data_IF_685693962888
#
_entry.id   IF_685693962888
#
_cell.length_a   1.000
_cell.length_b   1.000
_cell.length_c   1.000
_cell.angle_alpha   90.00
_cell.angle_beta   90.00
_cell.angle_gamma   90.00
#
_symmetry.space_group_name_H-M   'P 1'
#
loop_
_entity.id
_entity.type
_entity.pdbx_description
1 polymer ?
#
# COMPACT_ATOMS: atom_id res chain seq x y z
N UNK A 1 10.88 10.78 -31.75
CA UNK A 1 9.80 12.01 -31.41
C UNK A 1 8.99 11.62 -30.08
N UNK A 2 10.09 11.45 -29.29
CA UNK A 2 9.13 11.93 -28.50
C UNK A 2 8.94 13.46 -27.88
N UNK A 3 7.00 13.43 -27.19
CA UNK A 3 6.66 14.49 -27.42
C UNK A 3 7.14 14.99 -25.55
N UNK A 4 7.96 15.74 -25.37
CA UNK A 4 8.21 16.50 -24.13
C UNK A 4 6.83 17.56 -23.89
N UNK A 5 6.03 16.78 -22.56
CA UNK A 5 4.73 17.72 -22.54
C UNK A 5 4.81 18.25 -20.71
N UNK A 6 6.17 19.17 -20.47
CA UNK A 6 6.36 19.88 -19.41
C UNK A 6 5.67 21.28 -19.56
N UNK A 7 5.85 22.03 -21.19
CA UNK A 7 5.29 23.26 -20.96
C UNK A 7 4.19 23.43 -20.46
N UNK A 8 3.75 23.67 -19.59
CA UNK A 8 2.45 25.04 -18.95
C UNK A 8 3.05 25.96 -18.78
N UNK A 9 2.42 27.15 -20.00
CA UNK A 9 2.32 28.34 -19.96
C UNK A 9 1.72 29.00 -18.98
N UNK A 10 1.88 29.09 -17.67
CA UNK A 10 0.88 29.76 -17.01
C UNK A 10 1.74 29.80 -15.79
N UNK A 11 3.15 29.02 -15.51
CA UNK A 11 4.13 29.24 -13.92
C UNK A 11 5.09 30.74 -14.63
N UNK A 12 4.38 31.78 -14.31
CA UNK A 12 5.24 33.16 -14.07
C UNK A 12 6.29 32.71 -13.15
N UNK A 13 7.91 32.92 -13.62
CA UNK A 13 8.92 32.37 -12.51
C UNK A 13 8.85 33.42 -11.04
N UNK A 14 9.00 32.34 -10.20
CA UNK A 14 9.35 32.27 -9.03
C UNK A 14 10.39 31.73 -8.46
N UNK A 15 11.83 32.16 -8.88
CA UNK A 15 13.37 31.57 -8.52
C UNK A 15 13.48 31.76 -7.04
N UNK A 16 13.10 30.29 -6.31
CA UNK A 16 13.08 29.51 -5.47
C UNK A 16 13.23 28.56 -5.23
N UNK A 17 14.07 27.73 -6.15
CA UNK A 17 14.48 26.35 -6.18
C UNK A 17 15.11 25.91 -4.57
N UNK A 18 14.37 25.06 -4.15
CA UNK A 18 14.53 24.69 -3.03
C UNK A 18 15.49 23.24 -2.72
N UNK A 19 16.27 23.07 -2.61
CA UNK A 19 17.54 22.21 -2.23
C UNK A 19 16.35 20.32 -2.57
N UNK A 20 15.51 20.28 -2.26
CA UNK A 20 14.30 19.00 -2.28
C UNK A 20 14.13 18.65 -3.87
N UNK A 21 13.94 19.30 -4.03
CA UNK A 21 13.75 18.92 -6.00
C UNK A 21 14.78 18.38 -6.53
N UNK A 22 16.39 18.43 -6.22
CA UNK A 22 17.11 18.07 -6.98
C UNK A 22 18.04 17.00 -5.88
N UNK A 23 17.28 16.68 -4.63
CA UNK A 23 17.54 15.89 -3.83
C UNK A 23 16.34 14.14 -4.18
N UNK A 24 15.36 14.46 -5.07
CA UNK A 24 14.35 13.72 -5.63
C UNK A 24 15.00 13.01 -7.07
N UNK A 25 15.24 13.77 -7.71
CA UNK A 25 15.60 13.56 -8.95
C UNK A 25 17.07 12.66 -8.98
N UNK A 26 18.17 12.81 -7.76
CA UNK A 26 19.12 12.17 -7.23
C UNK A 26 19.31 11.12 -6.67
N UNK A 27 17.73 10.57 -6.18
CA UNK A 27 16.76 9.17 -5.43
C UNK A 27 16.39 8.74 -6.44
N UNK A 28 15.99 9.16 -7.32
CA UNK A 28 15.15 8.23 -8.35
C UNK A 28 16.45 7.76 -9.64
N UNK A 29 17.97 8.71 -9.43
CA UNK A 29 18.78 7.67 -10.40
C UNK A 29 19.89 6.60 -9.46
N UNK A 30 19.48 6.69 -7.95
CA UNK A 30 20.12 5.49 -7.54
C UNK A 30 19.34 4.17 -7.15
N UNK A 31 18.16 4.04 -7.85
CA UNK A 31 17.54 3.09 -7.83
C UNK A 31 17.67 1.76 -9.22
N UNK A 32 18.51 2.38 -10.38
CA UNK A 32 19.13 1.43 -11.12
C UNK A 32 20.24 1.51 -11.07
N UNK A 33 20.68 1.23 -10.13
CA UNK A 33 22.39 1.15 -9.35
C UNK A 33 22.54 -0.43 -9.33
N UNK A 34 23.28 -1.07 -10.42
CA UNK A 34 23.73 -2.45 -9.86
C UNK A 34 24.58 -2.62 -8.32
N UNK A 35 23.60 -4.08 -7.30
CA UNK A 35 24.30 -3.49 -6.32
C UNK A 35 25.40 -4.48 -6.13
N UNK A 36 26.59 -3.32 -5.38
CA UNK A 36 28.09 -4.26 -5.20
C UNK A 36 27.81 -4.83 -4.18
N UNK A 37 28.09 -6.41 -4.61
CA UNK A 37 28.43 -7.07 -3.63
C UNK A 37 29.89 -7.86 -2.61
N UNK A 38 30.63 -6.77 -3.39
CA UNK A 38 31.69 -6.74 -2.52
C UNK A 38 31.65 -6.17 -1.52
N UNK A 39 30.65 -4.88 -0.96
CA UNK A 39 30.46 -4.65 -0.02
C UNK A 39 29.59 -5.75 1.00
N UNK A 40 28.97 -5.78 0.48
CA UNK A 40 27.72 -6.99 1.22
C UNK A 40 29.00 -8.38 1.97
N UNK A 41 29.72 -8.89 0.80
CA UNK A 41 31.19 -9.70 1.09
C UNK A 41 31.88 -9.63 2.26
N UNK A 42 31.97 -8.20 2.24
CA UNK A 42 33.03 -7.23 3.65
C UNK A 42 31.99 -7.47 4.66
N UNK A 43 31.07 -7.53 4.70
CA UNK A 43 30.66 -7.19 6.20
C UNK A 43 30.14 -8.28 7.16
N UNK A 44 30.47 -9.78 5.84
CA UNK A 44 30.61 -11.26 6.78
C UNK A 44 31.41 -10.92 7.71
N UNK A 45 32.69 -10.13 6.77
CA UNK A 45 34.07 -10.62 7.50
C UNK A 45 34.66 -9.91 8.94
N UNK A 46 34.33 -9.11 8.95
CA UNK A 46 34.66 -8.20 10.21
C UNK A 46 33.66 -7.56 11.30
N UNK A 47 33.89 -7.87 12.86
CA UNK A 47 32.96 -7.17 13.59
C UNK A 47 33.49 -5.39 13.44
N UNK A 48 32.95 -4.77 13.14
CA UNK A 48 33.06 -3.28 13.30
C UNK A 48 33.89 -2.77 11.69
N UNK A 49 32.99 -2.07 11.05
CA UNK A 49 33.27 -1.37 9.77
C UNK A 49 32.14 -0.38 9.23
N UNK A 50 32.80 0.97 9.58
CA UNK A 50 32.18 2.52 8.99
C UNK A 50 31.56 2.41 7.68
N UNK A 51 30.26 2.98 7.30
CA UNK A 51 29.37 3.18 6.83
C UNK A 51 30.38 4.39 6.04
N UNK A 52 31.36 4.24 4.92
CA UNK A 52 31.71 5.49 3.76
C UNK A 52 30.75 4.89 2.65
N UNK A 53 30.30 6.11 1.97
CA UNK A 53 29.28 6.42 1.20
C UNK A 53 30.18 5.91 -0.10
N UNK A 54 29.94 5.34 -0.99
CA UNK A 54 30.14 4.92 -2.35
C UNK A 54 30.21 6.15 -3.33
N UNK A 55 31.36 6.45 -4.19
CA UNK A 55 32.00 8.13 -4.68
C UNK A 55 30.75 7.68 -6.07
N UNK A 56 30.41 8.02 -6.71
CA UNK A 56 30.12 8.34 -8.47
C UNK A 56 30.93 8.01 -9.66
N UNK A 57 30.63 6.57 -9.83
CA UNK A 57 31.17 5.44 -11.36
C UNK A 57 31.29 6.51 -12.08
N UNK A 58 32.79 6.21 -12.91
CA UNK A 58 33.27 6.37 -13.94
C UNK A 58 32.97 5.65 -15.12
N UNK A 59 32.46 6.50 -16.09
CA UNK A 59 31.52 5.75 -17.21
C UNK A 59 32.08 5.18 -18.12
N UNK A 60 33.42 4.64 -18.42
CA UNK A 60 34.05 3.98 -19.27
C UNK A 60 33.35 2.49 -19.84
N UNK A 61 32.24 2.54 -20.77
CA UNK A 61 32.08 1.45 -21.56
C UNK A 61 32.49 0.95 -22.26
N UNK A 62 33.96 1.56 -23.09
CA UNK A 62 34.92 0.85 -23.83
C UNK A 62 35.79 -0.01 -23.37
N UNK A 63 35.82 -1.01 -24.27
CA UNK A 63 36.58 -2.17 -23.71
C UNK A 63 38.19 -1.63 -23.79
N UNK A 64 38.71 -1.21 -22.75
CA UNK A 64 39.74 -1.10 -22.83
C UNK A 64 41.10 -2.13 -22.66
N UNK A 65 41.66 -2.50 -23.37
CA UNK A 65 42.49 -3.60 -23.47
C UNK A 65 43.37 -4.39 -22.79
N UNK A 66 42.93 -3.87 -21.64
CA UNK A 66 43.17 -4.37 -20.26
C UNK A 66 42.15 -4.95 -19.46
N UNK A 67 42.31 -6.55 -18.75
CA UNK A 67 41.71 -7.50 -18.37
C UNK A 67 41.66 -6.81 -16.73
N UNK A 68 41.13 -5.34 -16.75
CA UNK A 68 41.01 -5.15 -15.23
C UNK A 68 39.31 -5.13 -15.29
N UNK A 69 38.73 -4.86 -16.07
CA UNK A 69 36.60 -4.74 -16.40
C UNK A 69 36.62 -6.62 -16.23
N UNK A 70 37.27 -7.38 -16.60
CA UNK A 70 37.04 -8.79 -16.39
C UNK A 70 37.28 -9.36 -15.35
N UNK A 71 38.20 -9.04 -14.49
CA UNK A 71 38.74 -9.01 -13.25
C UNK A 71 37.73 -8.64 -11.98
N UNK A 72 37.36 -7.17 -12.66
CA UNK A 72 36.11 -6.98 -11.80
C UNK A 72 34.88 -7.33 -11.61
N UNK A 73 34.38 -8.16 -12.65
CA UNK A 73 33.22 -8.60 -12.73
C UNK A 73 33.73 -9.92 -12.25
N UNK A 74 34.55 -10.87 -12.69
CA UNK A 74 34.85 -12.13 -11.78
C UNK A 74 34.84 -12.20 -10.20
N UNK A 75 35.24 -11.09 -9.74
CA UNK A 75 35.62 -10.91 -8.65
C UNK A 75 33.72 -10.05 -8.08
N UNK A 76 33.45 -9.92 -8.71
CA UNK A 76 31.92 -9.38 -8.24
C UNK A 76 31.03 -10.62 -7.83
N UNK A 77 31.51 -11.34 -9.22
CA UNK A 77 30.29 -13.15 -9.79
C UNK A 77 31.14 -13.70 -7.62
N UNK A 78 32.37 -13.78 -7.75
CA UNK A 78 32.59 -14.39 -6.83
C UNK A 78 32.45 -14.01 -5.36
N UNK A 79 32.05 -12.50 -4.82
CA UNK A 79 31.88 -12.12 -4.20
C UNK A 79 30.04 -12.38 -3.61
N UNK A 80 29.27 -12.59 -5.00
CA UNK A 80 28.05 -12.75 -4.92
C UNK A 80 27.70 -14.61 -4.48
N UNK A 81 28.77 -15.16 -5.32
CA UNK A 81 28.57 -16.32 -4.51
C UNK A 81 28.96 -17.10 -3.23
N UNK A 82 30.22 -16.34 -2.64
CA UNK A 82 30.53 -16.30 -1.17
C UNK A 82 29.07 -15.73 -0.61
N UNK A 83 28.40 -14.71 -0.92
CA UNK A 83 27.64 -14.23 -0.40
C UNK A 83 26.26 -15.00 -0.03
N UNK A 84 25.83 -15.74 -1.10
CA UNK A 84 25.02 -16.96 -1.37
C UNK A 84 24.84 -18.16 -0.75
N UNK A 85 26.20 -18.55 -0.90
CA UNK A 85 26.76 -19.61 -0.19
C UNK A 85 26.62 -19.54 1.59
N UNK A 86 26.78 -18.25 2.21
CA UNK A 86 26.54 -18.09 3.35
C UNK A 86 25.20 -18.29 3.96
N UNK A 87 25.59 -19.38 4.87
CA UNK A 87 24.32 -19.83 5.89
C UNK A 87 24.22 -19.35 7.16
N UNK A 88 23.32 -18.73 6.74
CA UNK A 88 22.16 -18.10 8.48
C UNK A 88 22.06 -18.69 9.37
N UNK A 89 23.02 -18.93 10.24
CA UNK A 89 23.02 -18.68 11.57
C UNK A 89 21.94 -18.52 12.37
N UNK A 90 21.13 -18.55 13.18
CA UNK A 90 20.46 -18.25 14.19
C UNK A 90 21.74 -17.44 15.65
N UNK A 91 21.35 -16.54 16.01
CA UNK A 91 22.33 -15.92 16.87
C UNK A 91 21.87 -16.19 18.23
N UNK A 92 23.15 -17.42 18.53
CA UNK A 92 23.12 -17.92 19.87
C UNK A 92 22.36 -17.56 21.55
N UNK A 93 21.83 -16.21 21.26
CA UNK A 93 21.77 -15.57 22.56
C UNK A 93 19.86 -14.92 22.00
N UNK A 94 19.82 -15.38 21.19
CA UNK A 94 18.23 -14.25 20.58
C UNK A 94 17.46 -14.68 19.88
N UNK A 95 17.84 -16.27 19.47
CA UNK A 95 16.37 -17.00 18.76
C UNK A 95 15.00 -17.13 19.90
N UNK A 96 14.49 -17.26 19.37
CA UNK A 96 12.82 -17.72 20.09
C UNK A 96 12.23 -18.79 19.67
N UNK A 97 11.91 -19.45 20.52
CA UNK A 97 11.19 -20.78 19.54
C UNK A 97 9.59 -20.42 19.80
N UNK A 98 8.95 -21.20 18.51
CA UNK A 98 8.01 -21.21 18.38
C UNK A 98 7.06 -22.38 17.90
N UNK A 99 6.11 -23.11 18.24
CA UNK A 99 5.59 -24.38 17.44
C UNK A 99 4.12 -24.08 16.50
N UNK A 100 4.45 -25.10 15.45
CA UNK A 100 3.40 -25.37 14.63
C UNK A 100 2.57 -25.99 15.29
N UNK A 101 1.38 -25.85 14.86
CA UNK A 101 -0.36 -26.42 15.19
C UNK A 101 -0.96 -26.20 14.27
N UNK A 102 -1.38 -26.48 13.05
CA UNK A 102 -1.94 -26.53 11.95
C UNK A 102 -3.53 -26.25 12.34
N UNK A 103 -4.11 -27.40 12.93
CA UNK A 103 -5.61 -27.85 13.37
C UNK A 103 -6.12 -27.59 14.69
N UNK A 104 -5.25 -26.46 15.58
CA UNK A 104 -5.57 -26.38 16.94
C UNK A 104 -6.60 -25.93 17.42
N UNK A 105 -6.84 -25.14 15.88
CA UNK A 105 -8.43 -24.09 15.93
C UNK A 105 -9.84 -24.53 15.95
N UNK A 106 -9.45 -25.96 14.61
CA UNK A 106 -10.62 -26.51 14.57
C UNK A 106 -11.07 -27.38 15.79
N UNK A 107 -10.17 -28.00 16.76
CA UNK A 107 -10.65 -28.59 18.08
C UNK A 107 -11.50 -27.69 19.26
N UNK A 108 -10.61 -26.53 19.30
CA UNK A 108 -10.85 -25.92 20.56
C UNK A 108 -11.19 -24.16 20.39
N UNK A 109 -12.23 -24.39 20.19
CA UNK A 109 -12.66 -22.87 19.60
C UNK A 109 -12.27 -22.19 21.12
N UNK A 110 -12.47 -20.97 21.12
CA UNK A 110 -12.52 -20.01 21.83
C UNK A 110 -13.87 -19.95 22.41
N UNK A 111 -14.22 -19.72 23.27
CA UNK A 111 -15.91 -18.96 23.49
C UNK A 111 -16.25 -17.70 23.71
N UNK A 112 -15.15 -17.09 23.26
CA UNK A 112 -15.01 -15.09 23.47
C UNK A 112 -16.05 -15.13 22.32
N UNK A 113 -16.69 -13.45 22.40
CA UNK A 113 -17.40 -12.86 22.04
C UNK A 113 -16.95 -12.50 20.82
N UNK A 114 -15.57 -12.01 20.95
CA UNK A 114 -14.51 -11.10 19.83
C UNK A 114 -14.31 -12.38 19.21
N UNK A 115 -15.15 -12.64 17.60
CA UNK A 115 -14.41 -13.46 16.92
C UNK A 115 -13.13 -12.91 15.99
N UNK A 116 -11.94 -13.20 16.17
CA UNK A 116 -11.08 -12.97 15.80
C UNK A 116 -11.32 -13.78 14.32
N UNK A 117 -11.40 -12.89 12.94
CA UNK A 117 -12.07 -13.34 11.35
C UNK A 117 -11.03 -14.54 11.33
N UNK A 118 -9.72 -13.82 11.23
CA UNK A 118 -8.61 -14.62 10.73
C UNK A 118 -7.97 -15.76 11.92
N UNK A 119 -8.90 -16.50 13.12
CA UNK A 119 -8.11 -16.86 14.21
C UNK A 119 -7.86 -18.53 13.61
N UNK A 120 -8.38 -18.87 12.40
CA UNK A 120 -8.36 -20.36 12.06
C UNK A 120 -7.13 -20.45 11.02
N UNK A 121 -6.89 -19.23 10.67
CA UNK A 121 -5.38 -19.21 9.79
C UNK A 121 -4.17 -18.97 10.40
N UNK A 122 -4.39 -18.56 11.67
CA UNK A 122 -2.99 -18.78 12.89
C UNK A 122 -2.59 -20.19 13.57
N UNK A 123 -1.59 -20.25 12.47
CA UNK A 123 -0.79 -22.14 12.84
C UNK A 123 0.25 -21.79 13.74
N UNK A 124 1.26 -21.03 13.98
CA UNK A 124 2.09 -20.95 14.45
C UNK A 124 2.01 -20.04 15.89
N UNK A 125 2.62 -20.87 17.28
CA UNK A 125 2.08 -20.42 18.53
C UNK A 125 3.73 -19.86 19.20
N UNK A 126 3.52 -19.12 19.85
CA UNK A 126 5.39 -18.40 20.45
C UNK A 126 5.49 -18.92 21.46
N UNK A 127 6.73 -19.73 22.32
CA UNK A 127 6.54 -20.34 23.40
C UNK A 127 7.17 -18.72 24.62
N UNK A 128 7.47 -18.16 23.73
CA UNK A 128 7.78 -16.54 24.56
C UNK A 128 7.12 -15.25 23.58
N UNK A 129 6.64 -14.68 24.18
CA UNK A 129 6.43 -12.76 24.00
C UNK A 129 7.64 -12.08 24.22
N UNK A 130 8.65 -11.92 23.84
CA UNK A 130 9.75 -11.45 23.58
C UNK A 130 10.05 -10.59 22.40
N UNK A 131 10.37 -9.16 22.52
CA UNK A 131 10.72 -8.24 20.98
C UNK A 131 10.06 -7.05 20.30
N UNK A 132 10.89 -5.89 20.03
CA UNK A 132 10.09 -5.15 19.35
C UNK A 132 9.33 -5.62 18.16
N UNK A 133 9.34 -6.81 17.29
CA UNK A 133 8.85 -6.88 16.06
C UNK A 133 7.26 -7.14 16.18
N UNK A 134 7.10 -7.35 17.35
CA UNK A 134 5.71 -7.76 17.82
C UNK A 134 4.39 -6.27 17.91
N UNK A 135 5.03 -4.95 17.40
CA UNK A 135 4.15 -4.13 16.89
C UNK A 135 3.16 -4.27 16.35
N UNK A 136 3.17 -4.75 14.91
CA UNK A 136 1.97 -5.31 13.80
C UNK A 136 2.71 -7.02 13.59
N UNK A 137 3.43 -7.69 14.06
CA UNK A 137 3.41 -9.10 14.16
C UNK A 137 2.20 -10.07 15.00
N UNK A 138 1.66 -10.73 14.72
CA UNK A 138 1.19 -12.05 15.68
C UNK A 138 -0.08 -11.36 16.51
N UNK A 139 -0.94 -12.38 17.24
CA UNK A 139 -2.13 -11.59 17.92
C UNK A 139 -1.86 -12.38 19.25
N UNK A 140 -2.56 -12.14 20.67
CA UNK A 140 -2.27 -12.55 21.53
C UNK A 140 -4.02 -12.90 21.43
N UNK A 141 -4.84 -14.22 21.61
CA UNK A 141 -6.54 -14.43 21.45
C UNK A 141 -6.70 -14.51 22.71
N UNK A 142 -7.53 -13.39 22.85
CA UNK A 142 -8.35 -13.70 23.66
C UNK A 142 -9.67 -14.67 24.06
N UNK A 143 -9.89 -15.03 25.21
CA UNK A 143 -10.79 -16.11 25.91
C UNK A 143 -10.73 -16.13 26.97
N UNK A 144 -11.47 -17.34 27.58
CA UNK A 144 -11.37 -18.16 29.18
C UNK A 144 -9.89 -18.28 29.20
N UNK A 145 -9.40 -17.64 30.18
CA UNK A 145 -7.86 -17.88 31.05
C UNK A 145 -7.79 -19.35 31.24
N UNK A 146 -8.54 -20.29 31.79
CA UNK A 146 -8.43 -21.75 31.51
C UNK A 146 -8.67 -22.22 30.21
N UNK A 147 -8.64 -21.62 28.98
CA UNK A 147 -8.27 -22.81 28.05
C UNK A 147 -7.29 -22.52 27.65
N UNK A 148 -6.42 -23.11 26.83
CA UNK A 148 -5.17 -23.42 26.07
C UNK A 148 -4.78 -22.90 25.54
N UNK A 149 -3.59 -22.31 25.15
CA UNK A 149 -3.48 -21.42 23.77
C UNK A 149 -3.64 -19.18 24.21
N UNK A 150 -5.23 -19.60 24.59
CA UNK A 150 -5.04 -18.14 24.84
C UNK A 150 -4.80 -17.65 25.96
N UNK A 151 -4.23 -16.46 25.63
CA UNK A 151 -3.18 -14.99 26.16
C UNK A 151 -2.08 -15.43 25.46
N UNK A 152 -1.53 -16.31 24.66
CA UNK A 152 -0.24 -16.25 23.59
C UNK A 152 -0.21 -16.07 22.39
N UNK A 153 1.22 -15.57 21.90
CA UNK A 153 0.47 -15.17 20.94
C UNK A 153 1.01 -16.10 19.88
N UNK A 154 0.08 -15.74 18.86
CA UNK A 154 0.00 -16.59 17.43
C UNK A 154 0.02 -15.52 16.25
N UNK A 155 0.84 -16.85 15.52
CA UNK A 155 1.47 -15.47 13.94
C UNK A 155 0.60 -16.64 12.68
N UNK A 156 0.47 -15.41 11.76
CA UNK A 156 -0.25 -15.98 10.53
C UNK A 156 0.93 -16.91 10.02
N UNK A 157 1.14 -17.42 9.13
CA UNK A 157 1.87 -18.39 7.99
C UNK A 157 3.17 -17.37 7.09
N UNK A 158 2.19 -15.60 7.07
CA UNK A 158 3.21 -15.08 6.32
C UNK A 158 3.97 -14.19 6.82
N UNK A 159 3.85 -13.91 8.81
CA UNK A 159 4.30 -13.96 9.71
C UNK A 159 5.44 -14.71 9.92
N UNK A 160 5.12 -15.39 10.56
CA UNK A 160 6.05 -16.88 10.72
C UNK A 160 7.21 -17.04 9.76
N UNK A 161 7.09 -17.07 8.28
CA UNK A 161 7.76 -17.25 7.49
C UNK A 161 9.18 -16.09 7.69
N UNK A 162 8.55 -14.57 7.66
CA UNK A 162 8.97 -13.56 7.60
C UNK A 162 10.17 -13.42 8.64
N UNK A 163 9.72 -13.96 10.08
CA UNK A 163 10.55 -14.05 11.27
C UNK A 163 11.80 -14.98 11.38
N UNK A 164 11.17 -16.52 10.82
CA UNK A 164 12.12 -17.49 10.53
C UNK A 164 13.07 -17.15 9.54
N UNK A 165 12.94 -16.43 7.84
CA UNK A 165 13.79 -15.91 7.20
C UNK A 165 14.89 -14.79 7.79
N UNK A 166 14.58 -13.65 8.98
CA UNK A 166 14.95 -13.10 9.59
C UNK A 166 16.34 -13.76 10.52
N UNK A 167 16.10 -15.11 10.56
CA UNK A 167 16.70 -15.81 11.64
C UNK A 167 16.28 -15.48 13.34
N UNK A 168 15.13 -15.09 13.25
CA UNK A 168 14.21 -14.39 15.13
C UNK A 168 13.68 -15.20 15.60
N UNK A 169 12.96 -16.72 14.89
CA UNK A 169 12.35 -17.70 15.71
C UNK A 169 12.84 -18.60 15.03
N UNK A 170 12.73 -20.04 15.51
CA UNK A 170 12.88 -20.95 15.53
C UNK A 170 11.29 -22.06 15.92
N UNK A 171 11.45 -22.41 14.19
CA UNK A 171 9.86 -23.27 14.52
C UNK A 171 10.05 -24.90 14.17
N UNK A 172 9.25 -25.26 15.32
CA UNK A 172 9.60 -26.71 15.67
C UNK A 172 7.99 -27.30 15.41
N UNK A 173 8.35 -28.60 14.89
CA UNK A 173 7.54 -29.54 15.08
C UNK A 173 7.02 -30.13 16.50
N UNK A 174 5.56 -30.46 16.53
CA UNK A 174 5.80 -30.66 18.28
C UNK A 174 5.29 -32.32 17.99
N UNK A 175 5.84 -33.23 19.05
CA UNK A 175 6.36 -34.56 19.26
C UNK A 175 5.23 -34.78 20.75
N UNK A 176 4.61 -33.66 21.27
CA UNK A 176 4.05 -33.73 22.39
C UNK A 176 2.95 -33.30 22.55
N UNK A 177 2.08 -33.03 23.31
CA UNK A 177 0.55 -32.53 23.17
C UNK A 177 0.68 -30.61 23.92
N UNK A 178 -0.09 -30.01 23.66
CA UNK A 178 -0.22 -29.07 23.74
C UNK A 178 -0.08 -28.79 24.79
N UNK A 179 -0.50 -29.16 25.57
CA UNK A 179 -0.07 -28.66 27.11
C UNK A 179 1.05 -29.34 27.65
N UNK A 180 1.60 -30.24 27.55
CA UNK A 180 3.01 -30.19 28.19
C UNK A 180 3.74 -29.42 27.61
N UNK A 181 3.58 -29.22 25.91
CA UNK A 181 4.67 -28.07 25.84
C UNK A 181 4.35 -26.52 25.84
N UNK A 182 3.70 -26.40 26.06
CA UNK A 182 2.81 -24.62 26.27
C UNK A 182 1.51 -24.84 27.71
N UNK A 183 2.42 -25.15 28.76
CA UNK A 183 1.44 -25.02 30.33
C UNK A 183 1.01 -23.84 30.07
N UNK A 184 -0.65 -24.35 31.20
CA UNK A 184 -1.16 -22.82 31.14
C UNK A 184 -0.19 -22.15 32.36
N UNK A 185 -0.45 -20.78 32.23
CA UNK A 185 0.17 -19.93 32.63
C UNK A 185 -0.18 -19.31 34.13
N UNK A 186 0.15 -20.32 34.78
CA UNK A 186 -0.34 -19.92 36.42
C UNK A 186 0.88 -18.06 36.38
N UNK A 187 -0.05 -17.44 37.57
CA UNK A 187 0.26 -16.10 37.64
C UNK A 187 1.91 -15.39 38.48
N UNK A 188 2.29 -17.03 38.62
CA UNK A 188 3.82 -17.28 39.06
C UNK A 188 4.72 -17.18 38.22
N UNK A 189 4.91 -15.86 37.36
CA UNK A 189 6.18 -15.61 36.62
C UNK A 189 6.39 -16.62 35.47
N UNK A 190 7.09 -16.41 34.51
CA UNK A 190 7.17 -16.74 33.35
C UNK A 190 7.99 -18.38 33.86
N UNK A 191 7.25 -19.32 32.85
CA UNK A 191 7.86 -20.66 33.47
C UNK A 191 8.96 -20.16 32.42
N UNK A 192 10.22 -20.28 33.33
CA UNK A 192 12.14 -20.68 32.41
C UNK A 192 11.84 -21.62 31.54
N UNK A 193 12.48 -21.85 30.62
CA UNK A 193 12.43 -21.88 29.13
C UNK A 193 12.41 -23.70 29.90
N UNK A 194 11.91 -24.28 30.02
CA UNK A 194 11.77 -26.09 29.91
C UNK A 194 12.68 -26.79 28.77
N UNK A 195 12.65 -26.14 27.99
CA UNK A 195 13.25 -26.70 26.84
C UNK A 195 14.27 -25.81 26.15
N UNK A 196 15.57 -26.50 26.27
CA UNK A 196 16.78 -25.57 25.29
C UNK A 196 17.14 -26.32 24.02
N UNK A 197 18.10 -26.01 23.54
CA UNK A 197 18.47 -26.09 22.07
C UNK A 197 18.31 -27.51 21.57
N UNK A 198 18.45 -28.36 22.50
CA UNK A 198 18.51 -29.94 22.34
C UNK A 198 17.60 -30.66 23.08
N UNK A 199 16.43 -30.09 23.04
CA UNK A 199 15.13 -30.84 22.98
C UNK A 199 14.54 -31.73 21.94
N UNK A 200 15.05 -32.70 21.18
CA UNK A 200 14.36 -33.62 20.30
C UNK A 200 13.33 -34.46 20.69
N UNK A 201 13.34 -34.91 22.29
CA UNK A 201 12.23 -35.14 22.60
C UNK A 201 11.11 -34.55 22.81
N UNK A 202 11.08 -33.10 22.62
CA UNK A 202 9.84 -32.19 22.68
C UNK A 202 9.37 -31.91 21.27
N UNK A 203 10.07 -32.27 20.02
CA UNK A 203 9.55 -32.28 18.69
C UNK A 203 11.00 -32.11 17.81
N UNK A 204 10.47 -31.68 16.68
CA UNK A 204 11.60 -31.47 15.32
C UNK A 204 12.09 -29.90 14.89
N UNK A 205 13.27 -29.14 14.95
CA UNK A 205 13.14 -28.10 14.52
C UNK A 205 12.66 -28.43 12.93
N UNK A 206 12.07 -27.45 12.04
CA UNK A 206 12.08 -27.26 10.59
C UNK A 206 12.54 -26.98 10.43
N UNK A 207 13.48 -27.07 8.90
CA UNK A 207 14.34 -26.47 8.09
C UNK A 207 13.83 -25.42 7.38
N UNK A 208 13.93 -24.43 7.20
CA UNK A 208 13.64 -23.09 6.30
C UNK A 208 12.59 -23.40 5.20
N UNK A 209 13.23 -24.76 4.19
CA UNK A 209 12.51 -25.14 3.24
C UNK A 209 11.25 -26.04 3.50
N UNK A 210 11.48 -26.34 5.25
CA UNK A 210 10.22 -27.76 5.35
C UNK A 210 9.02 -26.59 5.80
N UNK A 211 10.24 -25.37 6.68
CA UNK A 211 8.94 -24.36 6.66
C UNK A 211 7.82 -23.72 5.47
N UNK A 212 8.95 -23.53 4.32
CA UNK A 212 7.88 -22.69 2.99
C UNK A 212 6.80 -23.69 2.76
N UNK A 213 7.42 -25.49 2.71
CA UNK A 213 6.31 -26.66 2.51
C UNK A 213 5.35 -26.75 3.03
N UNK A 214 5.02 -26.35 4.42
CA UNK A 214 4.26 -25.88 5.55
C UNK A 214 3.72 -24.76 5.83
N UNK A 215 3.62 -23.54 5.15
CA UNK A 215 3.07 -22.32 5.53
C UNK A 215 2.71 -21.44 4.10
N UNK A 216 3.69 -22.27 2.95
CA UNK A 216 3.05 -21.66 1.84
C UNK A 216 1.95 -22.69 1.18
N UNK A 217 1.54 -22.00 0.91
CA UNK A 217 0.07 -23.36 -0.40
C UNK A 217 -0.36 -22.28 -1.79
N UNK A 218 -1.68 -22.96 -1.81
CA UNK A 218 -2.57 -22.54 -2.92
C UNK A 218 -3.58 -21.04 -2.06
N UNK A 219 -4.36 -20.26 -2.82
CA UNK A 219 -5.24 -19.66 -2.20
C UNK A 219 -6.89 -20.30 -1.70
N UNK A 220 -6.48 -19.88 -0.50
CA UNK A 220 -7.54 -20.33 0.68
C UNK A 220 -7.74 -21.79 1.32
N UNK A 221 -6.47 -22.53 1.47
CA UNK A 221 -5.84 -23.32 1.98
C UNK A 221 -5.52 -22.53 3.65
N UNK A 222 -6.54 -23.57 4.57
CA UNK A 222 -6.19 -22.78 5.55
C UNK A 222 -4.50 -22.94 6.39
N UNK A 223 -4.27 -21.67 7.23
CA UNK A 223 -2.93 -21.57 7.86
C UNK A 223 -1.95 -21.27 6.73
N UNK A 224 -2.07 -21.30 5.63
CA UNK A 224 -1.33 -21.06 4.38
C UNK A 224 -1.70 -19.80 3.98
N UNK A 225 -0.24 -19.58 3.21
CA UNK A 225 -0.48 -18.05 2.41
C UNK A 225 0.66 -18.34 1.06
N UNK A 226 -0.05 -17.66 0.18
CA UNK A 226 0.63 -17.99 -1.20
C UNK A 226 1.78 -17.14 -1.62
N UNK A 227 2.93 -17.37 -1.85
CA UNK A 227 4.36 -17.36 -2.20
C UNK A 227 4.06 -15.61 -2.74
N UNK A 228 3.18 -15.63 -3.92
CA UNK A 228 3.35 -14.07 -3.82
C UNK A 228 2.63 -13.15 -2.67
N UNK A 229 2.13 -13.36 -1.86
CA UNK A 229 1.55 -12.55 -0.37
C UNK A 229 2.58 -12.45 0.11
N UNK A 230 3.11 -13.85 -0.08
CA UNK A 230 4.06 -13.69 1.05
C UNK A 230 5.59 -12.94 0.58
N UNK A 231 5.78 -12.48 -0.70
CA UNK A 231 6.73 -11.54 -1.39
C UNK A 231 6.67 -10.30 -1.02
N UNK A 232 5.04 -10.20 -1.45
CA UNK A 232 4.46 -8.82 -1.24
C UNK A 232 4.99 -8.48 0.44
N UNK A 233 4.35 -9.43 1.12
CA UNK A 233 4.10 -9.15 2.85
C UNK A 233 6.16 -8.89 3.30
N UNK A 234 7.04 -9.36 2.80
CA UNK A 234 8.17 -9.55 2.98
C UNK A 234 9.26 -8.23 2.95
N UNK A 235 8.76 -7.86 1.52
CA UNK A 235 9.10 -6.73 0.78
C UNK A 235 8.70 -5.62 1.51
N UNK A 236 7.36 -5.33 1.90
CA UNK A 236 7.05 -4.16 2.54
C UNK A 236 7.43 -4.42 3.97
N UNK A 237 7.76 -5.43 4.94
CA UNK A 237 8.08 -5.67 5.98
C UNK A 237 9.67 -5.05 5.87
N UNK A 238 10.33 -5.20 4.89
CA UNK A 238 11.75 -4.63 4.79
C UNK A 238 12.07 -3.53 4.82
N UNK A 239 10.75 -2.91 4.22
CA UNK A 239 10.91 -1.16 3.69
C UNK A 239 10.45 -0.22 5.16
N UNK A 240 9.89 -1.16 6.15
CA UNK A 240 9.60 -0.74 7.39
C UNK A 240 8.23 -0.67 7.74
N UNK A 241 7.60 -0.51 7.20
CA UNK A 241 5.99 -0.92 7.16
C UNK A 241 5.42 -1.51 8.39
N UNK A 242 4.18 -1.01 8.46
CA UNK A 242 3.24 -1.68 9.57
C UNK A 242 2.34 -2.47 8.61
N UNK A 243 1.83 -3.73 8.63
CA UNK A 243 1.00 -4.60 8.02
C UNK A 243 0.26 -5.69 8.78
N UNK A 244 -1.19 -5.26 8.26
CA UNK A 244 -2.15 -6.33 8.87
C UNK A 244 -2.61 -7.31 7.58
N UNK A 245 -3.00 -8.64 7.84
CA UNK A 245 -3.49 -8.92 6.88
C UNK A 245 -5.28 -8.72 7.30
N UNK A 246 -5.99 -8.29 5.86
CA UNK A 246 -7.32 -7.97 5.70
C UNK A 246 -8.60 -9.18 6.22
N UNK A 247 -9.41 -8.71 6.90
CA UNK A 247 -10.14 -9.88 7.39
C UNK A 247 -10.98 -10.50 6.02
N UNK A 248 -11.51 -11.69 5.38
CA UNK A 248 -11.92 -12.06 4.72
C UNK A 248 -14.04 -11.54 4.88
N UNK A 249 -13.80 -10.62 4.63
CA UNK A 249 -15.41 -10.48 4.77
C UNK A 249 -15.99 -11.35 3.76
N UNK A 250 -17.05 -11.72 4.32
CA UNK A 250 -18.18 -12.95 3.53
C UNK A 250 -19.23 -11.72 2.86
N UNK A 251 -18.68 -12.15 1.58
CA UNK A 251 -19.74 -11.60 0.55
C UNK A 251 -21.19 -11.76 0.92
N UNK A 252 -21.79 -10.61 1.38
CA UNK A 252 -23.12 -11.18 1.42
C UNK A 252 -24.10 -11.59 0.35
N UNK A 253 -24.71 -12.53 0.60
CA UNK A 253 -25.60 -13.81 0.09
C UNK A 253 -26.30 -12.73 -0.09
N UNK A 254 -26.53 -12.74 -1.87
CA UNK A 254 -27.58 -12.01 -2.36
C UNK A 254 -29.08 -12.21 -2.26
N UNK A 255 -29.21 -11.31 -0.78
CA UNK A 255 -30.73 -11.58 -0.03
C UNK A 255 -31.64 -10.44 -1.61
N UNK A 256 -32.33 -11.25 -2.19
CA UNK A 256 -33.09 -10.33 -3.16
C UNK A 256 -33.87 -9.10 -2.27
N UNK A 257 -33.05 -7.84 -2.84
CA UNK A 257 -33.44 -6.11 -3.09
C UNK A 257 -34.90 -6.39 -2.09
N UNK A 258 -35.23 -5.70 -0.82
CA UNK A 258 -35.98 -4.54 -0.59
C UNK A 258 -35.65 -3.45 -1.25
N UNK A 259 -36.42 -3.26 -1.82
CA UNK A 259 -36.09 -1.81 -2.53
C UNK A 259 -36.36 -0.25 -1.54
N UNK A 260 -35.75 0.56 -1.20
CA UNK A 260 -36.60 1.23 -0.69
C UNK A 260 -37.73 1.52 -1.15
N UNK A 261 -38.65 1.36 -0.19
CA UNK A 261 -39.96 2.24 -0.21
C UNK A 261 -39.67 3.73 -0.84
N UNK A 262 -40.27 4.35 -1.92
CA UNK A 262 -40.10 5.57 -1.81
C UNK A 262 -41.27 6.21 -0.82
N UNK A 263 -40.71 7.15 0.16
CA UNK A 263 -41.46 7.91 0.82
C UNK A 263 -42.63 8.88 0.02
N UNK A 264 -43.99 9.28 0.26
CA UNK A 264 -44.75 9.96 -0.62
C UNK A 264 -44.40 11.43 -0.16
N UNK A 265 -43.48 11.94 0.23
CA UNK A 265 -42.72 13.07 0.40
C UNK A 265 -41.07 13.03 -0.67
N UNK A 266 -40.46 11.91 -0.58
CA UNK A 266 -39.49 11.89 -1.88
C UNK A 266 -40.38 11.96 -3.32
N UNK A 267 -41.65 11.12 -3.44
CA UNK A 267 -42.33 11.33 -4.35
C UNK A 267 -42.83 12.71 -4.94
N UNK A 268 -43.47 13.58 -3.87
CA UNK A 268 -43.86 15.49 -3.77
C UNK A 268 -42.26 15.88 -4.68
N UNK A 269 -41.33 15.81 -3.46
CA UNK A 269 -40.13 16.54 -4.43
C UNK A 269 -39.45 15.97 -5.09
N UNK A 270 -39.74 14.94 -5.83
CA UNK A 270 -39.10 14.34 -7.50
C UNK A 270 -39.52 15.60 -8.70
N UNK A 271 -41.30 16.04 -8.21
CA UNK A 271 -41.78 17.00 -9.14
C UNK A 271 -41.27 18.20 -9.09
N UNK A 272 -40.05 18.71 -7.88
CA UNK A 272 -39.62 20.33 -7.94
C UNK A 272 -38.31 19.27 -7.97
N UNK A 273 -37.37 18.16 -8.04
CA UNK A 273 -36.49 17.58 -8.38
C UNK A 273 -35.95 17.50 -9.91
N UNK A 274 -36.32 18.93 -10.51
CA UNK A 274 -35.79 19.29 -11.88
C UNK A 274 -34.60 18.84 -12.35
N UNK A 275 -34.00 17.36 -12.02
CA UNK A 275 -32.89 17.17 -13.01
C UNK A 275 -32.95 17.52 -14.15
N UNK A 276 -31.91 18.75 -14.50
CA UNK A 276 -31.74 19.78 -15.38
C UNK A 276 -30.82 18.56 -16.50
N UNK A 277 -31.15 17.82 -16.26
CA UNK A 277 -30.64 16.72 -17.57
C UNK A 277 -30.70 17.84 -19.08
N UNK A 278 -29.90 18.05 -19.99
CA UNK A 278 -30.03 18.87 -20.91
C UNK A 278 -30.95 18.06 -21.67
N UNK A 279 -31.82 18.03 -22.30
CA UNK A 279 -32.76 17.30 -23.76
C UNK A 279 -32.27 17.50 -24.65
N UNK A 280 -31.23 16.79 -24.91
CA UNK A 280 -30.42 16.57 -26.45
C UNK A 280 -31.75 16.31 -27.33
N UNK A 281 -31.61 17.26 -28.35
CA UNK A 281 -32.38 17.21 -29.34
C UNK A 281 -31.92 16.17 -30.55
N UNK A 282 -32.61 15.03 -31.06
CA UNK A 282 -31.87 14.03 -31.63
C UNK A 282 -31.09 14.29 -32.96
N UNK A 283 -31.32 16.11 -33.59
CA UNK A 283 -30.67 16.14 -34.54
C UNK A 283 -30.24 17.98 -34.59
N UNK A 284 -29.13 18.09 -34.70
CA UNK A 284 -28.90 19.53 -34.62
C UNK A 284 -27.67 19.91 -34.11
N UNK A 285 -26.91 21.13 -33.91
CA UNK A 285 -25.79 21.21 -32.97
C UNK A 285 -25.81 21.31 -31.36
N UNK A 286 -24.61 20.84 -31.25
CA UNK A 286 -24.73 20.25 -29.34
C UNK A 286 -24.93 20.98 -28.90
N UNK A 287 -24.68 22.64 -29.16
CA UNK A 287 -24.97 23.62 -28.41
C UNK A 287 -26.05 24.45 -29.24
N UNK A 288 -27.22 24.84 -28.93
CA UNK A 288 -28.25 25.24 -29.09
C UNK A 288 -27.59 26.73 -29.82
N UNK A 289 -27.95 27.57 -30.75
CA UNK A 289 -27.83 28.47 -30.77
C UNK A 289 -27.81 30.12 -30.31
N UNK A 290 -27.27 30.67 -29.55
CA UNK A 290 -28.16 31.93 -28.99
C UNK A 290 -26.32 31.94 -28.19
N UNK A 291 -26.89 33.68 -27.26
CA UNK A 291 -25.92 34.31 -26.48
C UNK A 291 -25.81 33.68 -24.95
N UNK A 292 -25.07 33.35 -24.68
CA UNK A 292 -24.30 32.82 -23.75
C UNK A 292 -22.88 33.67 -22.64
N UNK A 293 -23.89 33.53 -21.35
CA UNK A 293 -22.97 34.74 -20.79
C UNK A 293 -21.93 34.30 -19.81
N UNK A 294 -21.87 32.94 -19.86
CA UNK A 294 -21.23 31.86 -18.84
C UNK A 294 -20.88 30.55 -19.68
N UNK A 295 -19.64 29.97 -19.14
CA UNK A 295 -19.78 28.94 -19.77
C UNK A 295 -20.92 27.73 -19.15
N UNK A 296 -20.89 27.41 -18.36
CA UNK A 296 -21.73 26.72 -17.38
C UNK A 296 -22.86 26.03 -18.52
N UNK A 297 -23.53 26.77 -19.17
CA UNK A 297 -24.54 26.44 -20.21
C UNK A 297 -24.33 25.63 -21.11
N UNK A 298 -23.05 26.23 -21.55
CA UNK A 298 -22.53 25.37 -22.86
C UNK A 298 -21.71 24.24 -22.32
N UNK A 299 -20.99 24.26 -21.15
CA UNK A 299 -20.72 22.53 -20.96
C UNK A 299 -21.61 21.33 -20.40
N UNK A 300 -22.87 22.11 -20.02
CA UNK A 300 -23.95 21.33 -19.86
C UNK A 300 -24.34 20.73 -21.16
N UNK A 301 -24.91 21.18 -21.93
CA UNK A 301 -25.11 21.04 -23.30
C UNK A 301 -24.18 20.21 -23.83
N UNK A 302 -23.08 20.22 -23.85
CA UNK A 302 -21.71 19.23 -24.03
C UNK A 302 -21.84 17.96 -23.49
N UNK A 303 -22.85 17.80 -22.20
CA UNK A 303 -22.87 16.68 -21.46
C UNK A 303 -23.77 15.78 -22.17
N UNK A 304 -23.16 14.94 -22.98
CA UNK A 304 -23.73 14.00 -23.71
C UNK A 304 -23.87 12.52 -23.39
N UNK A 305 -22.64 12.18 -22.84
CA UNK A 305 -22.37 11.00 -22.22
C UNK A 305 -23.02 10.73 -20.72
N UNK A 306 -23.37 9.69 -20.17
CA UNK A 306 -23.76 9.53 -18.78
C UNK A 306 -22.24 9.62 -18.01
N UNK A 307 -22.18 10.20 -17.28
CA UNK A 307 -20.67 10.45 -16.87
C UNK A 307 -20.60 9.77 -15.25
N UNK A 308 -19.69 8.87 -14.83
CA UNK A 308 -19.39 8.22 -13.76
C UNK A 308 -19.58 9.15 -12.31
N UNK A 309 -20.54 8.80 -11.44
CA UNK A 309 -20.72 9.60 -10.13
C UNK A 309 -20.18 8.98 -8.85
N UNK A 310 -19.14 9.05 -8.20
CA UNK A 310 -19.13 8.20 -7.18
C UNK A 310 -20.36 8.21 -5.88
N UNK A 311 -20.64 7.10 -6.13
CA UNK A 311 -21.83 7.15 -5.31
C UNK A 311 -21.36 6.21 -3.46
N UNK A 312 -22.15 7.02 -2.65
CA UNK A 312 -22.15 6.74 -1.35
C UNK A 312 -22.85 4.92 -0.98
N UNK A 313 -23.45 4.77 -1.86
CA UNK A 313 -23.68 3.01 -1.46
C UNK A 313 -23.14 2.33 -2.84
N UNK A 314 -22.43 1.17 -2.44
CA UNK A 314 -21.60 0.82 -3.06
C UNK A 314 -22.38 -0.10 -3.96
N UNK A 315 -22.14 -0.36 -5.29
CA UNK A 315 -22.90 -1.09 -6.09
C UNK A 315 -22.61 -2.77 -5.54
N UNK A 316 -23.45 -3.86 -5.72
CA UNK A 316 -23.24 -5.49 -5.04
C UNK A 316 -22.61 -5.89 -6.04
N UNK A 317 -21.15 -5.62 -6.50
CA UNK A 317 -20.36 -6.56 -7.14
C UNK A 317 -19.85 -7.32 -6.13
N UNK A 318 -19.65 -8.98 -6.33
CA UNK A 318 -18.67 -9.47 -5.65
C UNK A 318 -17.43 -9.75 -5.78
N UNK A 319 -16.21 -9.16 -5.02
CA UNK A 319 -14.85 -8.73 -4.92
C UNK A 319 -14.47 -10.44 -5.51
N UNK A 320 -13.58 -10.46 -6.05
CA UNK A 320 -13.29 -11.85 -6.69
C UNK A 320 -11.65 -11.66 -6.42
N UNK A 321 -10.82 -13.32 -6.04
CA UNK A 321 -9.27 -12.90 -6.44
C UNK A 321 -8.80 -13.09 -7.84
N UNK A 322 -7.36 -12.06 -7.76
CA UNK A 322 -6.78 -11.86 -7.30
C UNK A 322 -7.05 -10.26 -6.48
N UNK A 323 -7.72 -9.83 -7.12
CA UNK A 323 -8.05 -8.43 -7.40
C UNK A 323 -9.22 -8.14 -5.24
N UNK A 324 -8.76 -8.47 -4.99
CA UNK A 324 -9.31 -8.70 -2.81
C UNK A 324 -8.24 -7.57 -2.33
N UNK A 325 -8.62 -6.58 -1.60
CA UNK A 325 -7.51 -6.41 -0.50
C UNK A 325 -7.10 -7.54 0.07
N UNK A 326 -5.55 -7.66 0.26
CA UNK A 326 -5.42 -8.57 1.26
C UNK A 326 -4.46 -8.43 2.52
N UNK A 327 -3.86 -7.30 2.53
CA UNK A 327 -3.02 -6.28 3.28
C UNK A 327 -3.43 -4.79 3.84
N UNK A 328 -3.33 -4.48 4.87
CA UNK A 328 -3.72 -3.28 5.17
C UNK A 328 -2.36 -2.85 5.81
N UNK A 329 -1.98 -1.47 5.41
CA UNK A 329 -0.36 -1.09 5.57
C UNK A 329 -0.80 0.51 5.83
N UNK A 330 0.23 0.18 6.89
CA UNK A 330 0.51 2.02 7.84
C UNK A 330 2.18 2.29 7.88
N UNK A 331 2.09 3.91 7.38
CA UNK A 331 3.78 4.15 7.41
C UNK A 331 4.36 4.29 8.90
N UNK A 332 5.90 4.27 8.62
CA UNK A 332 6.61 4.37 10.19
C UNK A 332 6.63 6.06 10.16
N UNK A 333 6.15 6.25 11.34
CA UNK A 333 6.09 8.16 11.69
C UNK A 333 4.67 9.08 11.31
N UNK A 334 3.58 8.06 11.14
CA UNK A 334 1.97 8.56 11.01
C UNK A 334 1.63 8.78 12.82
N UNK A 335 -0.11 8.66 12.43
CA UNK A 335 -0.69 8.26 13.83
C UNK A 335 0.23 7.04 14.59
N UNK A 336 -0.16 7.07 15.97
CA UNK A 336 0.11 5.96 16.72
C UNK A 336 -0.61 4.64 16.13
N UNK A 337 0.46 3.88 15.80
CA UNK A 337 -0.21 2.65 15.55
C UNK A 337 -0.18 1.43 16.93
N UNK A 338 -1.75 0.61 17.02
CA UNK A 338 -1.81 -0.10 17.54
C UNK A 338 -2.19 -1.38 17.11
N UNK A 339 -1.86 -2.61 17.30
CA UNK A 339 -2.82 -4.00 16.52
C UNK A 339 -4.40 -3.84 17.20
N UNK A 340 -4.47 -3.79 18.15
CA UNK A 340 -5.69 -3.59 19.42
C UNK A 340 -7.18 -3.00 17.93
N UNK A 341 -6.62 -1.40 18.37
CA UNK A 341 -7.29 -0.40 17.68
C UNK A 341 -6.31 0.18 16.28
N UNK A 342 -6.34 -0.45 15.35
CA UNK A 342 -5.60 0.20 14.18
C UNK A 342 -6.24 1.50 13.67
N UNK A 343 -5.56 2.75 13.93
CA UNK A 343 -5.60 3.70 12.48
C UNK A 343 -6.07 3.14 11.50
N UNK A 344 -7.07 4.27 10.23
CA UNK A 344 -7.49 3.72 9.25
C UNK A 344 -6.00 3.94 8.33
N UNK A 345 -5.97 2.61 7.47
CA UNK A 345 -4.77 2.05 7.21
C UNK A 345 -4.23 3.28 5.86
N UNK A 346 -3.12 3.71 6.03
CA UNK A 346 -2.46 4.63 4.75
C UNK A 346 -2.57 3.82 3.30
N UNK A 347 -2.54 2.55 2.91
CA UNK A 347 -2.29 2.25 1.93
C UNK A 347 -3.38 0.60 2.29
N UNK A 348 -4.24 0.09 1.41
CA UNK A 348 -4.80 -0.94 0.60
C UNK A 348 -4.22 -1.86 -0.24
N UNK A 349 -3.51 -2.77 0.09
CA UNK A 349 -3.39 -3.62 -1.13
C UNK A 349 -4.18 -5.06 -1.14
N UNK A 350 -4.45 -5.29 -2.77
CA UNK A 350 -4.55 -6.47 -3.37
C UNK A 350 -3.39 -7.17 -3.62
N UNK A 351 -3.19 -8.19 -4.17
CA UNK A 351 -1.81 -9.01 -4.50
C UNK A 351 -2.27 -9.39 -5.78
N UNK A 352 -1.85 -9.68 -6.81
CA UNK A 352 -1.91 -10.01 -7.81
C UNK A 352 -0.74 -11.18 -8.65
N UNK A 353 -0.56 -11.88 -8.78
CA UNK A 353 0.49 -12.52 -9.28
C UNK A 353 0.52 -12.68 -11.33
N UNK A 354 1.15 -11.98 -11.90
CA UNK A 354 1.28 -12.12 -13.29
C UNK A 354 1.23 -13.41 -13.98
N UNK A 355 1.61 -14.73 -13.21
CA UNK A 355 1.75 -15.77 -13.84
C UNK A 355 0.29 -16.68 -13.89
N UNK A 356 -0.17 -15.96 -13.05
CA UNK A 356 -2.13 -16.61 -12.98
C UNK A 356 -3.03 -15.20 -13.01
N UNK A 357 -2.64 -14.41 -13.40
CA UNK A 357 -3.61 -12.83 -13.35
C UNK A 357 -3.68 -12.51 -14.46
N UNK A 358 -5.13 -12.20 -15.49
CA UNK A 358 -4.19 -10.98 -16.75
C UNK A 358 -4.72 -9.88 -15.98
N UNK A 359 -4.70 -8.72 -17.00
CA UNK A 359 -5.39 -7.60 -16.96
C UNK A 359 -6.48 -7.33 -16.52
N UNK A 360 -6.30 -6.68 -14.82
CA UNK A 360 -7.97 -6.08 -14.58
C UNK A 360 -9.28 -5.73 -15.38
N UNK A 361 -10.66 -7.06 -15.68
CA UNK A 361 -11.62 -6.13 -16.16
C UNK A 361 -12.30 -4.54 -15.07
N UNK A 362 -13.26 -4.01 -15.85
CA UNK A 362 -13.64 -2.92 -15.32
C UNK A 362 -14.65 -3.50 -14.04
N UNK A 363 -15.21 -4.24 -14.51
CA UNK A 363 -16.27 -4.43 -13.05
C UNK A 363 -15.34 -5.29 -12.29
N UNK A 364 -13.67 -5.96 -11.75
CA UNK A 364 -13.38 -6.49 -11.50
C UNK A 364 -12.85 -5.04 -10.18
N UNK A 365 -12.27 -4.31 -10.99
CA UNK A 365 -11.26 -2.89 -10.45
C UNK A 365 -12.86 -2.24 -9.83
N UNK A 366 -14.21 -1.99 -10.28
CA UNK A 366 -14.93 -1.66 -9.80
C UNK A 366 -15.46 -1.97 -8.18
N UNK A 367 -15.36 -3.07 -8.14
CA UNK A 367 -15.72 -4.11 -7.28
C UNK A 367 -14.83 -3.98 -5.96
N UNK A 368 -13.74 -4.03 -6.56
CA UNK A 368 -12.26 -3.65 -5.59
C UNK A 368 -12.30 -2.45 -4.97
N UNK A 369 -12.74 -1.29 -5.78
CA UNK A 369 -12.22 -0.26 -5.54
C UNK A 369 -14.18 0.25 -4.48
N UNK A 370 -15.15 -0.21 -5.04
CA UNK A 370 -16.34 -0.19 -3.93
C UNK A 370 -16.02 -0.97 -2.51
N UNK A 371 -15.00 -2.04 -2.63
CA UNK A 371 -14.90 -2.49 -1.04
C UNK A 371 -14.12 -1.67 -0.61
N UNK A 372 -13.53 -0.57 -0.64
CA UNK A 372 -12.96 0.12 -0.18
C UNK A 372 -14.22 1.98 0.90
N UNK A 373 -13.59 2.34 1.84
CA UNK A 373 -14.42 3.55 2.04
C UNK A 373 -13.81 4.62 1.25
N UNK A 374 -14.62 5.86 1.17
CA UNK A 374 -14.57 6.55 0.19
C UNK A 374 -13.76 7.63 1.24
N UNK A 375 -12.53 8.01 0.81
CA UNK A 375 -11.73 9.05 0.76
C UNK A 375 -11.36 10.22 0.04
N UNK A 376 -12.14 11.46 1.01
CA UNK A 376 -12.32 12.56 0.10
C UNK A 376 -11.83 13.34 0.18
N UNK A 377 -10.99 14.44 -1.18
CA UNK A 377 -10.10 14.60 -1.39
C UNK A 377 -9.51 15.66 -0.34
N UNK A 378 -8.62 15.81 0.29
CA UNK A 378 -7.88 16.96 1.60
C UNK A 378 -8.64 18.01 1.00
N UNK A 379 -9.22 19.03 2.23
CA UNK A 379 -9.95 20.08 2.30
C UNK A 379 -9.05 21.44 1.50
N UNK A 380 -7.42 21.00 1.63
CA UNK A 380 -6.56 22.05 1.07
C UNK A 380 -6.75 22.23 -0.37
N UNK A 381 -7.05 21.21 -0.98
CA UNK A 381 -6.77 21.14 -2.34
C UNK A 381 -8.43 21.61 -3.17
N UNK A 382 -9.27 22.14 -2.43
CA UNK A 382 -10.21 23.10 -2.64
C UNK A 382 -9.82 24.21 -3.80
N UNK A 383 -10.91 24.18 -5.07
CA UNK A 383 -10.76 25.26 -6.08
C UNK A 383 -10.37 25.01 -7.68
N UNK A 384 -10.15 25.80 -8.44
CA UNK A 384 -10.09 25.75 -9.50
C UNK A 384 -8.41 25.50 -10.30
N UNK A 385 -7.67 25.19 -8.92
CA UNK A 385 -6.11 24.98 -9.80
C UNK A 385 -5.86 23.91 -9.48
N UNK A 386 -6.86 22.61 -8.69
CA UNK A 386 -6.41 21.63 -7.73
C UNK A 386 -6.85 20.54 -8.11
N UNK A 387 -7.51 21.04 -9.32
CA UNK A 387 -8.16 19.63 -10.43
C UNK A 387 -7.46 18.08 -10.32
N UNK A 388 -6.02 18.40 -10.70
CA UNK A 388 -5.17 16.83 -11.26
C UNK A 388 -4.91 16.51 -9.84
N UNK A 389 -4.72 17.08 -9.22
CA UNK A 389 -4.39 16.98 -7.53
C UNK A 389 -5.65 15.77 -6.85
N UNK A 390 -6.68 16.22 -7.01
CA UNK A 390 -8.08 15.83 -6.58
C UNK A 390 -8.25 14.16 -7.66
N UNK A 391 -8.42 14.91 -8.67
CA UNK A 391 -8.32 13.42 -9.77
C UNK A 391 -7.51 12.46 -9.03
N UNK A 392 -6.38 12.65 -9.49
CA UNK A 392 -5.15 11.99 -8.86
C UNK A 392 -5.33 11.08 -7.59
N UNK A 393 -5.61 11.74 -6.35
CA UNK A 393 -6.38 11.32 -5.60
C UNK A 393 -7.58 9.96 -5.50
N UNK A 394 -8.24 10.02 -6.18
CA UNK A 394 -9.82 9.79 -6.46
C UNK A 394 -10.67 9.69 -5.21
N UNK A 395 -11.72 9.90 -5.51
CA UNK A 395 -12.82 9.61 -4.33
C UNK A 395 -12.62 8.22 -3.47
N UNK A 396 -12.50 7.04 -3.93
CA UNK A 396 -11.63 5.64 -3.74
C UNK A 396 -10.16 5.07 -3.99
N UNK A 397 -9.18 4.43 -3.23
CA UNK A 397 -8.30 4.27 -3.94
C UNK A 397 -7.80 3.09 -3.38
N UNK A 398 -6.78 2.37 -4.38
CA UNK A 398 -6.33 1.22 -3.84
C UNK A 398 -5.15 0.76 -4.60
N UNK A 399 -4.18 -0.09 -3.86
CA UNK A 399 -2.72 -0.52 -4.74
C UNK A 399 -3.14 -2.13 -4.65
N UNK A 400 -2.71 -1.94 -6.25
CA UNK A 400 -2.54 -3.80 -6.59
C UNK A 400 -0.91 -3.36 -6.66
N UNK A 401 -0.43 -4.56 -5.77
CA UNK A 401 0.95 -5.57 -5.64
C UNK A 401 0.73 -6.29 -7.29
N UNK A 402 1.76 -6.07 -7.97
CA UNK A 402 1.55 -7.14 -9.36
C UNK A 402 3.14 -7.68 -9.11
N UNK A 403 2.79 -8.90 -8.56
CA UNK A 403 4.04 -10.41 -8.69
C UNK A 403 4.42 -10.94 -10.37
N UNK A 404 5.85 -10.81 -10.15
CA UNK A 404 6.47 -10.89 -11.46
C UNK A 404 7.62 -12.28 -11.21
N UNK A 405 7.51 -13.55 -10.89
CA UNK A 405 8.28 -14.30 -10.57
C UNK A 405 9.33 -13.77 -9.40
N UNK A 406 8.69 -12.85 -8.52
CA UNK A 406 9.43 -12.82 -7.22
C UNK A 406 9.40 -11.05 -7.53
N UNK A 407 9.37 -10.62 -8.40
CA UNK A 407 9.32 -8.30 -8.69
C UNK A 407 8.37 -8.32 -8.39
N UNK A 408 8.28 -7.59 -7.09
CA UNK A 408 6.70 -6.68 -7.04
C UNK A 408 7.06 -5.36 -6.99
N UNK A 409 5.77 -5.13 -8.16
CA UNK A 409 5.24 -3.98 -8.66
C UNK A 409 4.51 -3.10 -8.00
N UNK A 410 4.31 -2.02 -7.92
CA UNK A 410 2.63 -1.77 -7.01
C UNK A 410 2.12 -0.16 -8.15
N UNK A 411 0.31 -0.48 -8.77
CA UNK A 411 0.11 0.06 -9.46
C UNK A 411 -1.19 0.94 -8.63
N UNK A 412 -1.01 2.04 -8.79
CA UNK A 412 -2.54 2.94 -7.69
C UNK A 412 -3.67 2.82 -8.64
N UNK A 413 -4.73 2.32 -8.39
CA UNK A 413 -6.22 2.29 -8.88
C UNK A 413 -7.29 3.72 -8.14
N UNK A 414 -7.60 4.53 -8.62
CA UNK A 414 -8.60 5.68 -8.16
C UNK A 414 -9.69 5.54 -8.84
N UNK A 415 -10.90 5.46 -8.13
CA UNK A 415 -12.34 6.20 -8.27
C UNK A 415 -12.09 7.42 -8.74
N UNK A 416 -11.66 8.17 -10.16
CA UNK A 416 -11.59 9.22 -10.61
C UNK A 416 -13.07 10.01 -10.96
N UNK A 417 -13.74 11.29 -10.45
CA UNK A 417 -14.81 11.77 -10.81
C UNK A 417 -15.23 13.08 -11.91
N UNK A 418 -14.25 12.46 -12.96
CA UNK A 418 -14.02 13.37 -14.52
C UNK A 418 -14.92 14.19 -14.77
N UNK A 419 -16.31 13.88 -14.28
CA UNK A 419 -17.76 14.72 -14.62
C UNK A 419 -18.39 15.56 -13.67
N UNK A 420 -17.61 15.56 -12.19
CA UNK A 420 -18.05 16.20 -11.47
C UNK A 420 -17.10 17.67 -10.92
N UNK A 421 -15.60 17.78 -11.66
CA UNK A 421 -14.97 18.63 -12.28
C UNK A 421 -15.17 19.82 -12.69
N UNK A 422 -15.58 20.97 -12.06
CA UNK A 422 -16.00 21.52 -12.95
C UNK A 422 -15.17 22.80 -13.70
N UNK A 423 -14.89 22.60 -15.10
CA UNK A 423 -14.02 23.18 -15.85
C UNK A 423 -13.97 24.89 -15.92
N UNK A 424 -15.06 25.10 -16.12
CA UNK A 424 -15.81 26.29 -16.29
C UNK A 424 -15.72 27.44 -15.58
N UNK A 425 -15.54 26.86 -14.45
CA UNK A 425 -15.63 27.93 -13.16
C UNK A 425 -14.37 29.11 -13.19
N UNK A 426 -13.16 28.74 -13.66
CA UNK A 426 -12.15 29.18 -13.70
C UNK A 426 -12.28 30.41 -14.89
N UNK A 427 -12.94 30.40 -15.92
CA UNK A 427 -12.94 31.18 -16.87
C UNK A 427 -14.88 32.32 -16.67
N UNK A 428 -15.44 31.80 -15.50
CA UNK A 428 -16.69 32.62 -15.27
C UNK A 428 -16.59 33.09 -13.85
N UNK A 429 -15.36 33.19 -13.05
CA UNK A 429 -15.31 33.68 -12.28
C UNK A 429 -14.11 34.85 -12.38
N UNK A 430 -14.55 36.18 -12.23
CA UNK A 430 -13.81 37.66 -13.05
C UNK A 430 -13.04 37.97 -12.11
N UNK A 431 -12.58 37.06 -10.83
CA UNK A 431 -11.80 37.29 -9.67
C UNK A 431 -10.48 37.06 -10.32
N UNK A 432 -9.99 36.23 -11.50
CA UNK A 432 -8.38 36.03 -11.87
C UNK A 432 -8.26 37.46 -12.53
N UNK A 433 -7.50 38.54 -11.55
CA UNK A 433 -6.73 39.78 -12.13
C UNK A 433 -6.49 38.90 -13.71
N UNK A 434 -6.97 39.60 -14.66
CA UNK A 434 -6.03 40.43 -15.91
C UNK A 434 -5.37 41.24 -15.63
N UNK A 435 -4.13 41.18 -15.25
CA UNK A 435 -3.07 41.95 -15.60
C UNK A 435 -2.94 42.85 -16.77
N UNK A 436 -3.80 43.58 -17.42
CA UNK A 436 -4.00 44.61 -18.29
C UNK A 436 -3.32 45.19 -18.20
N UNK A 437 -2.12 45.46 -18.17
CA UNK A 437 -1.11 46.61 -18.72
C UNK A 437 -2.29 47.50 -19.25
N UNK A 438 -2.36 48.58 -18.66
CA UNK A 438 -3.03 49.60 -19.22
C UNK A 438 -2.13 50.64 -20.02
N UNK A 439 -2.11 50.57 -21.17
CA UNK A 439 -0.95 51.20 -21.76
C UNK A 439 -1.66 52.86 -21.98
N UNK A 440 -0.21 53.52 -21.28
CA UNK A 440 0.19 54.98 -20.90
C UNK A 440 0.27 55.51 -22.46
N UNK A 441 -0.95 55.60 -22.59
CA UNK A 441 -0.18 56.34 -24.11
C UNK A 441 0.26 58.00 -23.87
N UNK A 442 1.21 58.34 -24.24
CA UNK A 442 2.19 59.14 -24.41
C UNK A 442 1.64 60.45 -24.74
N UNK A 443 1.47 61.32 -23.59
CA UNK A 443 1.38 62.18 -23.03
C UNK A 443 2.51 63.27 -23.40
N UNK A 444 2.74 63.93 -25.06
CA UNK A 444 3.75 64.75 -24.96
C UNK A 444 3.02 66.65 -24.82
N UNK A 445 3.80 67.46 -23.90
CA UNK A 445 3.53 68.18 -23.82
C UNK A 445 3.65 69.18 -22.47
N UNK A 446 4.61 69.87 -22.76
CA UNK A 446 4.89 71.22 -22.35
C UNK A 446 5.23 71.54 -21.00
N UNK A 447 5.87 72.00 -20.20
CA UNK A 447 6.11 73.69 -19.96
C UNK A 447 6.17 73.77 -18.57
N UNK A 448 7.21 74.71 -18.13
CA UNK A 448 7.82 75.62 -16.87
C UNK A 448 7.24 75.16 -15.57
N UNK A 449 8.42 75.44 -14.62
CA UNK A 449 9.66 76.27 -14.80
C UNK A 449 9.73 76.71 -12.81
N UNK A 450 11.21 76.81 -12.52
CA UNK A 450 11.39 77.42 -11.77
C UNK A 450 11.12 77.27 -10.07
N UNK A 451 12.35 77.15 -9.59
CA UNK A 451 12.28 77.02 -8.11
C UNK A 451 12.06 76.05 -6.94
N UNK A 452 13.23 75.64 -6.06
CA UNK A 452 14.54 76.80 -5.64
C UNK A 452 14.52 75.55 -4.44
N UNK A 453 15.89 75.98 -3.84
CA UNK A 453 16.24 75.29 -2.78
C UNK A 453 15.41 76.09 -1.72
N UNK A 454 15.31 75.49 -0.39
CA UNK A 454 15.86 75.46 0.60
C UNK A 454 15.92 74.08 1.44
#
# INVERSE_FOLDING_TARGET
>A
MPFDDDDNPAVEASTLQTDQDAARTADDALEDEIPDYKLFASMFNKKGVSSKTIRKGEKDFESHGTRVQDTALETSRQALEEVLNYTRIHRQENWLRAWYFPDWWTSQRPDSTHDDALLHERVVVMEQERGNWMRDIGRAISGNKDQLGVGRLWLLPEEALYLIERGTIDIWWPDKDFEELLPKVIDNGPTRNQFGPDDYDAGVPLSLEAAYCFLTGYEGERGKTTLPKFQVYSHLKRAGFYIMRAPTTPTPRQDTSSQPSQSLWQWLFSFISRDKTPQHKPFGPLIAPGIYRAYRPIYQQLAVLPRHKPSIQPQHHPVQEPFRIHFHVWKPGGAPFSKKNPPPPDFRIAVADTADSELPTLEQIEALLESTPIDLPNPAWQGPGKLYQRLKHGHRNVLVAVVDRGLVNFMRFGEAAFGEEPLFERFDNRSGGRGGKRGGRRGRGRGRGRGGRN
#
